data_IF_513059859084
#
_entry.id   IF_513059859084
#
_cell.length_a   1.000
_cell.length_b   1.000
_cell.length_c   1.000
_cell.angle_alpha   90.00
_cell.angle_beta   90.00
_cell.angle_gamma   90.00
#
_symmetry.space_group_name_H-M   'P 1'
#
loop_
_entity.id
_entity.type
_entity.pdbx_description
1 polymer ?
#
# COMPACT_ATOMS: atom_id res chain seq x y z
N UNK A 1 -1.48 -13.22 20.85
CA UNK A 1 -0.87 -12.62 20.23
C UNK A 1 1.26 -12.40 20.57
N UNK A 2 1.39 -12.05 21.76
CA UNK A 2 2.23 -11.94 22.41
C UNK A 2 3.53 -13.23 21.97
N UNK A 3 2.77 -14.35 22.23
CA UNK A 3 4.10 -14.97 22.46
C UNK A 3 4.02 -15.53 20.97
N UNK A 4 3.28 -14.86 19.67
CA UNK A 4 3.73 -15.07 18.52
C UNK A 4 5.31 -14.59 17.79
N UNK A 5 4.79 -13.44 18.51
CA UNK A 5 6.01 -12.72 18.16
C UNK A 5 7.55 -12.29 18.96
N UNK A 6 7.53 -12.95 19.71
CA UNK A 6 8.82 -13.24 20.33
C UNK A 6 9.72 -14.42 20.34
N UNK A 7 11.44 -13.90 20.01
CA UNK A 7 11.97 -14.57 19.75
C UNK A 7 12.72 -15.69 20.28
N UNK A 8 12.62 -15.20 21.60
CA UNK A 8 13.44 -15.87 22.37
C UNK A 8 12.32 -17.20 23.08
N UNK A 9 12.64 -18.09 22.57
CA UNK A 9 11.85 -19.57 22.73
C UNK A 9 12.62 -20.21 23.94
N UNK A 10 11.61 -20.65 24.89
CA UNK A 10 12.44 -21.94 25.73
C UNK A 10 12.98 -22.81 25.80
N UNK A 11 14.38 -23.02 25.77
CA UNK A 11 15.40 -23.85 25.42
C UNK A 11 16.11 -23.40 24.57
N UNK A 12 16.12 -22.39 24.25
CA UNK A 12 17.16 -20.98 23.54
C UNK A 12 18.28 -21.06 24.17
N UNK A 13 19.18 -20.82 23.73
CA UNK A 13 20.60 -19.83 24.21
C UNK A 13 19.65 -18.25 24.38
N UNK A 14 20.67 -18.10 25.55
CA UNK A 14 20.39 -16.55 26.00
C UNK A 14 21.09 -15.85 24.86
N UNK A 15 20.27 -14.69 24.07
CA UNK A 15 20.99 -14.29 23.39
C UNK A 15 19.96 -12.63 23.38
N UNK A 16 20.90 -11.72 23.71
CA UNK A 16 20.61 -10.25 24.05
C UNK A 16 20.12 -9.45 22.73
N UNK A 17 20.48 -9.90 21.46
CA UNK A 17 20.12 -9.07 20.14
C UNK A 17 18.47 -10.03 20.22
N UNK A 18 18.16 -10.98 20.14
CA UNK A 18 17.08 -11.49 20.37
C UNK A 18 15.73 -10.77 21.11
N UNK A 19 16.08 -10.48 22.74
CA UNK A 19 15.76 -9.66 23.54
C UNK A 19 15.03 -8.69 22.73
N UNK A 20 16.19 -7.87 22.68
CA UNK A 20 16.19 -6.64 21.94
C UNK A 20 15.14 -6.39 20.63
N UNK A 21 15.02 -7.44 19.66
CA UNK A 21 14.58 -7.58 18.57
C UNK A 21 13.27 -8.04 18.97
N UNK A 22 13.12 -8.79 20.00
CA UNK A 22 11.83 -8.96 20.44
C UNK A 22 10.62 -7.76 21.10
N UNK A 23 11.60 -6.53 21.98
CA UNK A 23 11.07 -5.74 22.30
C UNK A 23 10.85 -4.78 21.42
N UNK A 24 11.55 -4.30 20.32
CA UNK A 24 11.22 -4.13 19.07
C UNK A 24 10.23 -4.48 18.41
N UNK A 25 9.65 -5.90 18.05
CA UNK A 25 9.21 -6.07 17.58
C UNK A 25 7.29 -6.46 18.00
N UNK A 26 7.39 -6.47 19.54
CA UNK A 26 6.41 -6.11 20.12
C UNK A 26 5.77 -4.80 20.51
N UNK A 27 6.75 -3.59 20.23
CA UNK A 27 6.35 -2.28 20.06
C UNK A 27 6.29 -1.87 18.73
N UNK A 28 6.33 -2.53 17.96
CA UNK A 28 5.88 -2.02 16.76
C UNK A 28 4.58 -2.36 15.97
N UNK A 29 4.14 -3.34 16.98
CA UNK A 29 2.06 -4.21 16.87
C UNK A 29 1.36 -2.88 17.40
N UNK A 30 2.10 -2.14 18.42
CA UNK A 30 1.85 -0.82 18.78
C UNK A 30 -0.10 -1.10 19.67
N UNK A 31 -0.26 -2.36 20.30
CA UNK A 31 -1.34 -2.70 21.01
C UNK A 31 -0.95 -2.32 22.53
N UNK A 32 0.54 -1.87 22.95
CA UNK A 32 0.94 -1.76 24.42
C UNK A 32 1.58 -0.50 24.66
N UNK A 33 1.75 -0.25 25.84
CA UNK A 33 1.80 0.85 26.20
C UNK A 33 3.48 1.08 26.43
N UNK A 34 4.18 1.87 25.36
CA UNK A 34 5.74 1.97 24.99
C UNK A 34 6.35 1.84 26.39
N UNK A 35 5.94 2.74 27.59
CA UNK A 35 6.46 3.48 28.78
C UNK A 35 6.14 1.98 29.93
N UNK A 36 5.28 1.75 29.68
CA UNK A 36 5.13 0.51 30.35
C UNK A 36 5.40 -0.71 30.19
N UNK A 37 6.50 -0.53 28.97
CA UNK A 37 6.83 -1.90 28.76
C UNK A 37 8.84 -2.07 29.33
N UNK A 38 8.11 -3.74 30.18
CA UNK A 38 9.75 -3.74 30.88
C UNK A 38 9.94 -5.18 30.46
N UNK A 39 11.37 -5.55 30.70
CA UNK A 39 12.12 -6.74 30.37
C UNK A 39 12.90 -7.05 31.69
N UNK A 40 12.75 -8.33 32.24
CA UNK A 40 12.87 -8.85 33.22
C UNK A 40 13.59 -9.72 33.20
N UNK A 41 15.10 -10.02 32.77
CA UNK A 41 15.96 -11.69 32.99
C UNK A 41 16.40 -11.43 34.02
N UNK A 42 15.53 -12.73 34.73
CA UNK A 42 15.71 -13.48 35.87
C UNK A 42 16.97 -14.40 35.76
N UNK A 43 17.74 -14.76 36.31
CA UNK A 43 18.90 -15.89 36.10
C UNK A 43 18.98 -16.67 37.66
N UNK A 44 18.79 -17.98 37.13
CA UNK A 44 18.74 -19.34 37.76
C UNK A 44 20.40 -20.05 37.97
N UNK A 45 21.03 -19.55 38.68
CA UNK A 45 22.38 -19.94 38.88
C UNK A 45 22.04 -21.25 39.13
N UNK A 46 21.51 -22.24 39.77
CA UNK A 46 21.39 -23.47 40.09
C UNK A 46 21.55 -24.33 38.56
N UNK A 47 19.97 -23.63 38.06
CA UNK A 47 20.14 -24.87 36.53
C UNK A 47 20.92 -23.69 35.71
N UNK A 48 21.94 -23.09 35.98
CA UNK A 48 21.96 -22.33 34.49
C UNK A 48 21.42 -21.21 33.17
N UNK A 49 20.18 -21.32 34.06
CA UNK A 49 18.85 -21.16 32.93
C UNK A 49 18.97 -19.54 33.16
N UNK A 50 18.39 -18.72 32.26
CA UNK A 50 17.33 -16.95 32.75
C UNK A 50 16.41 -16.82 31.86
N UNK A 51 15.13 -17.11 32.87
CA UNK A 51 14.00 -16.89 32.77
C UNK A 51 13.59 -15.52 32.78
N UNK A 52 13.33 -14.78 31.30
CA UNK A 52 12.61 -13.85 30.50
C UNK A 52 11.75 -13.42 31.01
N UNK A 53 10.78 -12.28 31.29
CA UNK A 53 9.47 -12.15 31.79
C UNK A 53 9.63 -10.38 31.31
N UNK A 54 8.37 -10.93 29.99
CA UNK A 54 8.27 -9.47 29.37
C UNK A 54 6.45 -8.87 29.89
N UNK A 55 6.86 -7.84 30.60
CA UNK A 55 5.74 -7.41 31.06
C UNK A 55 5.46 -6.47 30.05
N UNK A 56 4.00 -6.18 30.00
CA UNK A 56 3.53 -5.29 29.21
C UNK A 56 2.29 -4.98 29.45
N UNK A 57 1.67 -3.44 29.46
CA UNK A 57 0.24 -2.87 29.47
C UNK A 57 -0.76 -2.49 28.44
N UNK A 58 -1.48 -3.14 27.81
CA UNK A 58 -2.60 -3.03 26.82
C UNK A 58 -2.86 -1.88 26.57
N UNK A 59 -3.19 -1.25 25.90
CA UNK A 59 -3.52 -0.02 25.22
C UNK A 59 -4.47 -0.11 24.21
N UNK A 60 -5.71 0.74 24.21
CA UNK A 60 -6.62 1.18 23.09
C UNK A 60 -5.57 1.39 21.46
N UNK A 61 -6.18 0.76 20.63
CA UNK A 61 -5.20 0.33 19.08
C UNK A 61 -6.40 0.63 18.36
N UNK A 62 -7.99 0.90 18.54
CA UNK A 62 -8.81 0.94 17.44
C UNK A 62 -8.69 2.81 17.75
N UNK A 63 -8.92 2.81 15.93
CA UNK A 63 -8.68 4.81 15.67
C UNK A 63 -9.99 4.77 14.60
N UNK A 64 -10.24 5.76 14.60
CA UNK A 64 -10.86 7.30 14.10
C UNK A 64 -10.40 7.70 13.67
N UNK A 65 -10.35 8.06 12.77
CA UNK A 65 -9.52 9.00 11.91
C UNK A 65 -10.69 10.28 11.10
N UNK A 66 -10.67 11.15 11.77
CA UNK A 66 -11.37 12.56 10.76
C UNK A 66 -10.88 13.61 10.52
N UNK A 67 -10.77 13.54 8.90
CA UNK A 67 -9.86 14.40 8.45
C UNK A 67 -10.91 15.85 7.56
N UNK A 68 -10.37 16.75 7.53
CA UNK A 68 -11.32 17.93 7.14
C UNK A 68 -10.54 18.89 6.87
N UNK A 69 -10.67 19.56 5.36
CA UNK A 69 -9.62 20.86 4.89
C UNK A 69 -10.28 21.09 3.92
N UNK A 70 -10.04 22.46 3.63
CA UNK A 70 -10.49 23.25 2.20
C UNK A 70 -9.51 23.38 1.71
N UNK A 71 -9.50 23.36 -0.12
CA UNK A 71 -8.27 23.31 -0.85
C UNK A 71 -9.34 23.66 -2.21
N UNK A 72 -8.37 24.26 -3.35
CA UNK A 72 -9.22 24.22 -4.67
C UNK A 72 -10.49 24.73 -4.67
N UNK A 73 -11.08 25.69 -3.21
CA UNK A 73 -12.64 26.20 -3.28
C UNK A 73 -13.53 25.13 -3.06
N UNK A 74 -12.85 23.88 -2.38
CA UNK A 74 -14.03 22.69 -2.01
C UNK A 74 -13.67 22.15 -0.52
N UNK A 75 -14.63 21.70 -0.08
CA UNK A 75 -14.53 21.05 0.92
C UNK A 75 -13.91 19.58 1.00
N UNK A 76 -12.72 19.15 1.59
CA UNK A 76 -13.04 17.43 1.63
C UNK A 76 -13.00 16.93 2.84
N UNK A 77 -13.53 15.63 3.03
CA UNK A 77 -13.56 15.39 4.44
C UNK A 77 -13.34 13.48 4.15
N UNK A 78 -12.79 13.14 4.81
CA UNK A 78 -12.42 11.51 5.38
C UNK A 78 -12.87 11.24 6.32
N UNK A 79 -13.65 9.95 6.65
CA UNK A 79 -13.79 9.21 7.77
C UNK A 79 -13.18 7.95 7.64
N UNK A 80 -12.62 7.37 8.15
CA UNK A 80 -11.67 6.40 8.58
C UNK A 80 -11.51 5.53 9.72
N UNK A 81 -11.73 4.25 10.24
CA UNK A 81 -12.03 3.51 11.39
C UNK A 81 -11.22 2.24 11.23
N UNK A 82 -10.62 2.14 12.15
CA UNK A 82 -9.62 0.85 12.21
C UNK A 82 -9.31 0.25 13.47
N UNK A 83 -10.03 -0.89 13.28
CA UNK A 83 -10.25 -1.81 14.18
C UNK A 83 -8.82 -3.05 14.50
N UNK A 84 -7.65 -2.62 15.26
CA UNK A 84 -5.99 -3.60 15.08
C UNK A 84 -5.93 -4.77 15.87
N UNK A 85 -6.67 -5.05 16.69
CA UNK A 85 -6.84 -6.21 17.95
C UNK A 85 -8.59 -7.23 17.46
N UNK A 86 -9.34 -6.96 16.35
CA UNK A 86 -10.11 -7.97 15.81
C UNK A 86 -9.87 -9.37 15.58
N UNK A 87 -10.88 -10.28 16.07
CA UNK A 87 -11.28 -11.65 16.20
C UNK A 87 -12.22 -11.64 15.31
N UNK A 88 -12.51 -12.32 14.28
CA UNK A 88 -12.93 -12.56 13.37
C UNK A 88 -14.04 -13.74 13.49
N UNK A 89 -13.04 -14.70 14.59
CA UNK A 89 -13.91 -16.17 14.67
C UNK A 89 -14.63 -15.86 16.09
N UNK A 90 -14.48 -14.51 16.67
CA UNK A 90 -15.84 -14.35 17.39
C UNK A 90 -16.89 -13.50 17.07
N UNK A 91 -17.17 -13.41 15.65
CA UNK A 91 -17.88 -12.17 15.01
C UNK A 91 -19.26 -12.79 15.01
N UNK A 92 -19.30 -13.53 15.56
CA UNK A 92 -21.05 -15.21 15.19
C UNK A 92 -21.33 -15.14 16.64
N UNK A 93 -20.47 -15.04 17.66
CA UNK A 93 -20.23 -14.98 19.38
C UNK A 93 -21.49 -13.83 19.95
N UNK A 94 -22.39 -14.25 20.27
CA UNK A 94 -23.51 -13.17 21.57
C UNK A 94 -21.93 -13.06 22.33
N UNK A 95 -22.74 -11.85 22.53
CA UNK A 95 -21.85 -11.08 23.61
C UNK A 95 -20.21 -10.70 23.44
N UNK A 96 -19.71 -11.05 22.21
CA UNK A 96 -18.47 -10.98 21.65
C UNK A 96 -18.47 -8.82 21.23
N UNK A 97 -19.65 -8.41 20.85
CA UNK A 97 -19.83 -7.21 19.95
C UNK A 97 -19.58 -5.73 21.12
N UNK A 98 -18.37 -5.60 21.87
CA UNK A 98 -18.29 -4.79 22.97
C UNK A 98 -16.99 -3.78 22.80
N UNK A 99 -17.05 -2.75 21.93
CA UNK A 99 -17.80 -2.49 20.70
C UNK A 99 -17.77 -3.81 19.98
N UNK A 100 -16.64 -3.85 19.74
CA UNK A 100 -16.06 -4.88 18.37
C UNK A 100 -15.33 -6.34 19.20
N UNK A 101 -15.66 -7.71 18.11
CA UNK A 101 -14.92 -8.67 18.74
C UNK A 101 -13.37 -8.13 18.44
N UNK A 102 -12.75 -8.67 19.73
CA UNK A 102 -10.92 -8.57 19.58
C UNK A 102 -10.52 -9.68 20.69
N UNK A 103 -9.03 -10.14 20.20
CA UNK A 103 -8.37 -10.88 20.66
C UNK A 103 -7.47 -11.00 19.75
N UNK A 104 -7.83 -11.41 18.59
CA UNK A 104 -7.09 -12.30 18.10
C UNK A 104 -5.88 -11.25 16.64
N UNK A 105 -5.74 -10.10 16.79
CA UNK A 105 -4.94 -9.60 16.52
C UNK A 105 -4.93 -9.47 14.98
N UNK A 106 -6.26 -8.92 14.74
CA UNK A 106 -6.76 -9.24 13.04
C UNK A 106 -7.07 -7.83 12.70
N UNK A 107 -6.83 -6.93 11.54
CA UNK A 107 -6.60 -5.36 11.70
C UNK A 107 -7.99 -5.62 10.30
N UNK A 108 -9.12 -5.13 10.94
CA UNK A 108 -10.09 -4.45 9.90
C UNK A 108 -10.08 -2.77 9.83
N UNK A 109 -10.13 -2.29 8.79
CA UNK A 109 -10.17 -0.54 8.31
C UNK A 109 -11.58 -0.76 7.46
N UNK A 110 -11.69 0.31 7.62
CA UNK A 110 -13.16 0.99 6.67
C UNK A 110 -13.18 2.72 6.81
N UNK A 111 -12.97 3.19 5.44
CA UNK A 111 -12.26 4.37 4.96
C UNK A 111 -13.10 5.17 3.98
N UNK A 112 -13.71 6.22 4.13
CA UNK A 112 -14.64 6.67 3.22
C UNK A 112 -13.72 8.02 2.39
N UNK A 113 -14.04 8.96 2.41
CA UNK A 113 -13.59 9.93 1.60
C UNK A 113 -14.38 10.36 0.45
N UNK A 114 -14.61 11.73 0.66
CA UNK A 114 -15.46 12.74 -0.28
C UNK A 114 -14.91 13.80 -0.17
N UNK A 115 -14.67 14.69 -1.73
CA UNK A 115 -14.87 15.90 -1.87
C UNK A 115 -15.97 16.20 -2.92
N UNK A 116 -17.28 16.46 -2.37
CA UNK A 116 -18.60 16.48 -2.73
C UNK A 116 -18.70 15.57 -3.77
N UNK A 117 -19.73 16.38 -5.17
CA UNK A 117 -19.46 15.47 -6.41
C UNK A 117 -18.04 15.61 -7.48
N UNK A 118 -17.32 15.76 -6.99
CA UNK A 118 -16.20 15.66 -7.94
C UNK A 118 -15.35 14.18 -8.00
N UNK A 119 -15.39 14.15 -6.10
CA UNK A 119 -14.87 12.88 -5.71
C UNK A 119 -15.35 12.05 -4.79
N UNK A 120 -15.68 10.86 -4.49
CA UNK A 120 -15.73 10.21 -3.74
C UNK A 120 -14.81 8.52 -3.79
N UNK A 121 -14.86 7.95 -2.66
CA UNK A 121 -14.16 6.92 -2.35
C UNK A 121 -14.20 6.10 -1.35
N UNK A 122 -14.12 4.48 -0.87
CA UNK A 122 -14.85 4.38 -0.23
C UNK A 122 -13.04 2.62 -0.20
N UNK A 123 -13.13 2.33 0.89
CA UNK A 123 -11.96 1.48 0.56
C UNK A 123 -12.41 0.28 2.18
N UNK A 124 -12.56 -1.03 2.61
CA UNK A 124 -12.15 -1.88 3.33
C UNK A 124 -11.46 -2.44 2.83
N UNK A 125 -10.42 -2.76 4.26
CA UNK A 125 -9.43 -3.94 4.16
C UNK A 125 -9.40 -4.75 5.61
N UNK A 126 -9.41 -6.14 5.44
CA UNK A 126 -8.60 -6.80 6.49
C UNK A 126 -7.52 -7.72 6.27
N UNK A 127 -7.02 -7.43 7.39
CA UNK A 127 -5.75 -8.57 7.67
C UNK A 127 -5.32 -9.31 8.21
N UNK A 128 -5.21 -10.28 8.47
CA UNK A 128 -4.70 -11.55 8.92
C UNK A 128 -3.18 -11.49 9.26
N UNK A 129 -2.40 -11.33 10.18
CA UNK A 129 -1.05 -11.12 10.34
C UNK A 129 -0.13 -12.77 10.29
N UNK A 130 -1.10 -13.61 10.91
CA UNK A 130 -0.88 -14.84 11.21
C UNK A 130 -1.78 -15.99 10.33
N UNK A 131 -1.62 -15.89 9.59
CA UNK A 131 -2.42 -17.09 8.85
C UNK A 131 -2.02 -18.30 8.76
N UNK A 132 -2.94 -19.15 9.29
CA UNK A 132 -2.79 -20.31 9.67
C UNK A 132 -1.86 -20.69 11.25
N UNK A 133 -1.22 -19.55 11.81
CA UNK A 133 -1.27 -19.45 13.30
C UNK A 133 0.36 -19.81 13.52
N UNK A 134 1.07 -20.27 12.77
CA UNK A 134 1.91 -20.48 12.84
C UNK A 134 3.46 -20.57 12.36
N UNK A 135 3.25 -19.46 11.17
CA UNK A 135 4.49 -18.70 10.57
C UNK A 135 3.64 -16.80 10.11
N UNK A 136 4.55 -16.06 10.12
CA UNK A 136 4.15 -14.67 10.49
C UNK A 136 3.74 -14.46 8.98
N UNK A 137 2.67 -15.07 8.21
CA UNK A 137 2.59 -14.74 6.90
C UNK A 137 0.81 -14.11 6.82
N UNK A 138 1.05 -13.43 6.55
CA UNK A 138 0.22 -12.02 6.87
C UNK A 138 -0.83 -11.91 5.44
N UNK A 139 -1.89 -12.62 5.49
CA UNK A 139 -2.67 -12.33 4.07
C UNK A 139 -3.55 -11.04 4.40
N UNK A 140 -3.66 -9.95 3.46
CA UNK A 140 -4.81 -9.09 2.82
C UNK A 140 -5.10 -9.46 2.01
N UNK A 141 -6.91 -9.03 2.72
CA UNK A 141 -7.83 -8.63 1.48
C UNK A 141 -8.40 -7.42 1.13
N UNK A 142 -8.72 -6.67 0.75
CA UNK A 142 -9.41 -5.27 0.24
C UNK A 142 -9.92 -5.39 -0.78
N UNK A 143 -11.14 -4.25 -0.62
CA UNK A 143 -12.17 -4.14 -1.68
C UNK A 143 -12.57 -2.33 -2.04
N UNK A 144 -12.58 -1.82 -2.99
CA UNK A 144 -12.51 -0.24 -3.04
C UNK A 144 -13.70 0.20 -4.46
N UNK A 145 -13.64 0.96 -3.71
CA UNK A 145 -14.85 1.98 -5.18
C UNK A 145 -14.36 3.63 -4.99
N UNK A 146 -14.12 3.90 -6.15
CA UNK A 146 -13.82 5.25 -6.18
C UNK A 146 -14.57 5.79 -7.02
N UNK A 147 -15.22 7.12 -7.53
CA UNK A 147 -15.82 7.64 -8.42
C UNK A 147 -14.74 9.02 -8.85
N UNK A 148 -14.57 9.10 -9.82
CA UNK A 148 -14.00 10.65 -10.15
C UNK A 148 -15.01 11.69 -11.24
N UNK A 149 -15.74 12.51 -10.89
CA UNK A 149 -16.54 13.09 -12.16
C UNK A 149 -16.31 14.69 -11.58
N UNK A 150 -16.63 15.20 -13.41
CA UNK A 150 -16.69 16.55 -13.59
C UNK A 150 -17.44 17.60 -12.73
N UNK A 151 -17.93 17.28 -11.33
CA UNK A 151 -18.74 17.95 -10.56
C UNK A 151 -20.02 18.08 -10.97
N UNK A 152 -20.56 17.72 -11.83
CA UNK A 152 -22.04 17.50 -12.26
C UNK A 152 -22.54 16.39 -11.48
N UNK A 153 -24.35 17.22 -10.65
CA UNK A 153 -24.76 16.53 -10.16
C UNK A 153 -25.42 15.00 -11.02
N UNK A 154 -25.70 13.77 -10.50
CA UNK A 154 -26.40 12.76 -11.14
C UNK A 154 -27.33 13.04 -12.30
N UNK A 155 -28.87 13.18 -11.51
CA UNK A 155 -29.99 13.99 -11.87
C UNK A 155 -30.34 15.12 -11.82
N UNK A 156 -30.81 15.92 -12.99
CA UNK A 156 -31.37 16.92 -12.78
C UNK A 156 -33.03 17.05 -13.20
N UNK A 157 -32.99 17.52 -12.61
CA UNK A 157 -35.11 17.31 -12.66
C UNK A 157 -35.67 16.21 -12.79
N UNK A 158 -35.11 15.02 -12.08
CA UNK A 158 -35.43 13.47 -11.92
C UNK A 158 -34.96 12.68 -13.11
N UNK A 159 -34.35 13.66 -14.03
CA UNK A 159 -33.37 12.67 -15.38
C UNK A 159 -32.08 12.39 -15.08
N UNK A 160 -31.52 11.33 -15.91
CA UNK A 160 -30.02 11.27 -15.83
C UNK A 160 -29.60 12.49 -16.60
N UNK A 161 -28.58 13.22 -15.69
CA UNK A 161 -27.82 14.29 -16.59
C UNK A 161 -26.70 13.95 -17.40
N UNK A 162 -26.95 14.45 -18.93
CA UNK A 162 -26.30 14.44 -19.96
C UNK A 162 -24.98 14.94 -19.94
N UNK A 163 -24.66 16.29 -19.36
CA UNK A 163 -23.40 16.69 -19.13
C UNK A 163 -22.42 16.22 -17.98
N UNK A 164 -22.76 15.53 -17.41
CA UNK A 164 -22.09 14.33 -16.37
C UNK A 164 -21.03 13.26 -16.72
N UNK A 165 -19.77 13.97 -16.65
CA UNK A 165 -18.98 12.75 -16.91
C UNK A 165 -17.80 11.72 -15.01
N UNK A 166 -18.03 10.44 -15.52
CA UNK A 166 -17.58 10.07 -14.35
C UNK A 166 -16.65 8.87 -15.13
N UNK A 167 -15.72 8.36 -14.57
CA UNK A 167 -14.81 7.74 -14.26
C UNK A 167 -15.04 6.74 -12.81
N UNK A 168 -15.88 4.92 -12.71
CA UNK A 168 -15.38 4.61 -11.69
C UNK A 168 -14.94 3.48 -11.68
N UNK A 169 -13.73 3.27 -10.61
CA UNK A 169 -12.87 2.28 -10.18
C UNK A 169 -13.79 1.66 -9.61
N UNK A 170 -13.46 0.53 -9.43
CA UNK A 170 -14.04 -0.73 -8.50
C UNK A 170 -13.15 -1.91 -8.74
N UNK A 171 -12.46 -2.39 -7.34
CA UNK A 171 -11.48 -3.37 -7.32
C UNK A 171 -11.59 -4.17 -5.97
N UNK A 172 -10.79 -5.60 -5.71
CA UNK A 172 -10.48 -6.74 -4.98
C UNK A 172 -9.31 -6.46 -5.17
N UNK A 173 -8.44 -6.73 -4.15
CA UNK A 173 -6.85 -7.97 -3.79
C UNK A 173 -7.31 -8.59 -3.12
N UNK A 174 -6.43 -9.49 -2.95
CA UNK A 174 -5.72 -10.10 -1.91
C UNK A 174 -4.59 -10.61 -2.15
N UNK A 175 -3.63 -10.38 -0.67
CA UNK A 175 -2.09 -10.44 -1.11
C UNK A 175 -2.04 -11.63 0.33
N UNK A 176 -0.26 -11.80 -0.07
CA UNK A 176 -0.03 -13.10 1.32
C UNK A 176 1.55 -12.17 1.28
N UNK A 177 1.90 -11.73 2.33
CA UNK A 177 3.29 -10.97 2.84
C UNK A 177 4.10 -12.42 3.87
N UNK A 178 4.81 -12.19 3.36
CA UNK A 178 5.97 -13.16 4.25
C UNK A 178 7.12 -12.48 4.49
N UNK A 179 7.82 -12.89 5.72
CA UNK A 179 9.24 -12.40 5.82
C UNK A 179 10.04 -13.59 6.29
N UNK A 180 11.35 -13.09 4.86
CA UNK A 180 12.03 -14.23 4.55
C UNK A 180 13.05 -14.06 5.80
N UNK A 181 14.01 -15.32 5.61
CA UNK A 181 15.12 -15.44 6.54
C UNK A 181 16.56 -15.58 6.10
N UNK A 182 16.62 -16.03 4.63
CA UNK A 182 17.17 -16.01 3.92
C UNK A 182 17.36 -14.77 2.41
N UNK A 183 18.42 -13.90 2.55
CA UNK A 183 19.77 -13.85 3.12
C UNK A 183 19.85 -13.36 3.85
N UNK A 184 19.13 -12.54 4.57
CA UNK A 184 18.73 -11.89 5.86
C UNK A 184 17.61 -11.80 6.27
N UNK A 185 17.27 -11.81 7.64
CA UNK A 185 16.07 -11.39 7.77
C UNK A 185 15.48 -10.35 7.99
N UNK A 186 15.89 -9.12 7.07
CA UNK A 186 15.61 -8.31 6.86
C UNK A 186 14.73 -8.33 5.14
N UNK A 187 14.42 -9.29 4.65
CA UNK A 187 13.70 -9.41 3.50
C UNK A 187 12.43 -9.77 3.85
N UNK A 188 11.62 -8.94 2.99
CA UNK A 188 10.24 -9.65 3.09
C UNK A 188 9.43 -9.43 1.64
N UNK A 189 8.25 -10.32 1.51
CA UNK A 189 7.86 -10.41 -0.07
C UNK A 189 6.56 -10.34 0.13
N UNK A 190 5.76 -9.67 -0.72
CA UNK A 190 4.30 -9.48 -0.88
C UNK A 190 4.04 -9.99 -2.28
N UNK A 191 3.41 -11.08 -2.09
CA UNK A 191 2.70 -11.39 -3.72
C UNK A 191 1.23 -11.28 -3.76
N UNK A 192 0.15 -11.05 -4.43
CA UNK A 192 -0.95 -10.89 -4.34
C UNK A 192 -1.12 -10.69 -5.85
N UNK A 193 -2.74 -11.21 -5.76
CA UNK A 193 -3.52 -10.53 -7.15
C UNK A 193 -4.85 -9.25 -6.77
N UNK A 194 -4.99 -8.88 -7.97
CA UNK A 194 -5.91 -7.69 -7.83
C UNK A 194 -6.55 -7.15 -9.30
N UNK A 195 -8.21 -7.28 -9.14
CA UNK A 195 -8.55 -7.10 -10.05
C UNK A 195 -9.04 -5.53 -9.86
N UNK A 196 -9.46 -4.58 -11.17
CA UNK A 196 -10.02 -3.78 -10.97
C UNK A 196 -10.93 -3.38 -12.34
N UNK A 197 -11.85 -3.01 -12.52
CA UNK A 197 -12.58 -2.38 -13.20
C UNK A 197 -13.09 -0.79 -13.40
N UNK A 198 -12.84 -0.24 -14.58
CA UNK A 198 -13.08 0.76 -14.82
C UNK A 198 -14.18 1.27 -15.59
N UNK A 199 -15.08 1.79 -14.88
CA UNK A 199 -16.12 2.30 -15.65
C UNK A 199 -15.83 3.61 -16.68
N UNK A 200 -15.97 3.97 -17.57
CA UNK A 200 -16.27 5.36 -18.35
C UNK A 200 -17.61 5.65 -18.88
N UNK A 201 -18.14 6.55 -18.14
CA UNK A 201 -19.13 7.26 -18.62
C UNK A 201 -19.02 8.84 -19.14
N UNK A 202 -18.74 8.96 -20.56
CA UNK A 202 -18.56 10.50 -21.02
C UNK A 202 -17.09 11.12 -20.81
N UNK A 203 -15.81 10.16 -19.48
CA UNK A 203 -14.67 10.82 -19.14
C UNK A 203 -14.08 11.49 -19.89
N UNK A 204 -13.72 12.44 -19.82
CA UNK A 204 -12.54 12.99 -20.95
C UNK A 204 -11.61 13.87 -20.13
N UNK A 205 -10.36 13.70 -19.84
CA UNK A 205 -9.29 13.55 -19.11
C UNK A 205 -8.65 14.17 -19.75
N UNK A 206 -7.87 13.78 -21.09
CA UNK A 206 -7.02 13.73 -22.07
C UNK A 206 -6.22 12.88 -21.51
N UNK A 207 -5.98 12.16 -21.01
CA UNK A 207 -5.18 11.01 -20.37
C UNK A 207 -5.77 9.61 -21.20
N UNK A 208 -7.05 9.52 -21.60
CA UNK A 208 -7.27 8.14 -22.15
C UNK A 208 -8.30 8.70 -23.35
N UNK A 209 -7.65 8.08 -24.87
CA UNK A 209 -8.02 8.46 -25.94
C UNK A 209 -9.84 8.03 -25.94
N UNK A 210 -10.31 7.29 -25.08
CA UNK A 210 -11.55 6.95 -25.54
C UNK A 210 -12.36 7.25 -24.26
N UNK A 211 -13.84 7.69 -24.30
CA UNK A 211 -14.49 8.68 -23.03
C UNK A 211 -15.29 8.02 -22.58
N UNK A 212 -16.09 6.14 -23.33
CA UNK A 212 -16.82 5.73 -22.40
C UNK A 212 -16.52 4.12 -23.03
N UNK A 213 -17.33 3.02 -21.52
CA UNK A 213 -17.16 1.86 -21.95
C UNK A 213 -15.92 1.52 -20.41
N UNK A 214 -15.64 -0.13 -21.08
CA UNK A 214 -15.02 -0.67 -19.40
C UNK A 214 -14.12 -1.28 -19.72
N UNK A 215 -12.74 -0.86 -19.21
CA UNK A 215 -11.53 -1.59 -19.03
C UNK A 215 -11.64 -2.51 -17.71
N UNK A 216 -11.08 -3.80 -18.19
CA UNK A 216 -10.41 -5.00 -16.57
C UNK A 216 -9.11 -5.12 -16.74
N UNK A 217 -8.94 -4.78 -15.66
CA UNK A 217 -7.42 -5.08 -14.77
C UNK A 217 -7.22 -6.11 -14.43
N UNK A 218 -6.71 -6.86 -14.70
CA UNK A 218 -6.58 -8.18 -13.36
C UNK A 218 -4.88 -8.36 -13.63
N UNK A 219 -4.29 -8.00 -11.90
CA UNK A 219 -2.53 -8.03 -12.26
C UNK A 219 -2.16 -8.89 -10.98
N UNK A 220 -0.95 -9.66 -11.92
CA UNK A 220 0.09 -9.97 -10.20
C UNK A 220 0.98 -9.23 -10.12
N UNK A 221 1.29 -8.67 -8.71
CA UNK A 221 1.47 -7.66 -7.58
C UNK A 221 2.76 -8.52 -7.03
N UNK A 222 3.92 -8.17 -7.52
CA UNK A 222 5.15 -8.97 -6.84
C UNK A 222 6.04 -7.29 -6.01
N UNK A 223 6.35 -7.92 -4.48
CA UNK A 223 6.78 -6.73 -3.93
C UNK A 223 7.54 -7.14 -3.14
N UNK A 224 9.49 -6.44 -3.30
CA UNK A 224 10.66 -7.92 -2.76
C UNK A 224 11.00 -6.50 -1.90
N UNK A 225 11.24 -6.38 -0.50
CA UNK A 225 11.88 -5.54 0.02
C UNK A 225 12.84 -5.76 1.06
N UNK A 226 13.89 -5.03 1.52
CA UNK A 226 15.05 -4.94 2.40
C UNK A 226 14.76 -3.90 3.35
N UNK A 227 14.57 -3.94 4.26
CA UNK A 227 14.86 -2.93 5.43
C UNK A 227 15.77 -3.00 6.54
N UNK A 228 16.66 -2.74 6.35
CA UNK A 228 17.91 -2.63 7.27
C UNK A 228 18.10 -1.13 8.10
N UNK A 229 17.32 -0.24 7.50
CA UNK A 229 17.05 1.03 8.56
C UNK A 229 17.51 0.66 9.93
N UNK A 230 18.79 1.70 10.74
CA UNK A 230 18.64 1.89 11.66
C UNK A 230 17.42 2.12 12.77
N UNK A 231 16.72 3.34 12.03
CA UNK A 231 15.59 3.83 13.09
C UNK A 231 14.80 4.63 11.86
N UNK A 232 13.32 4.93 12.06
CA UNK A 232 12.16 4.98 10.92
C UNK A 232 11.83 6.57 10.13
N UNK A 233 12.75 7.36 11.81
CA UNK A 233 12.63 8.31 12.08
C UNK A 233 13.81 9.43 11.67
N UNK A 234 15.09 8.71 12.34
CA UNK A 234 15.81 9.82 12.19
C UNK A 234 17.20 8.81 11.73
N UNK A 235 16.68 8.12 10.33
CA UNK A 235 18.18 6.85 10.36
C UNK A 235 19.63 7.35 10.43
N UNK A 236 20.49 6.80 10.63
CA UNK A 236 21.73 6.82 10.91
C UNK A 236 22.53 6.01 9.85
N UNK A 237 22.21 4.76 9.75
CA UNK A 237 22.64 3.71 8.69
C UNK A 237 21.84 2.83 8.44
N UNK A 238 22.14 1.80 7.62
CA UNK A 238 21.66 0.95 7.20
C UNK A 238 20.55 1.06 5.50
N UNK A 239 20.11 0.77 4.81
CA UNK A 239 19.62 0.63 3.72
C UNK A 239 18.27 0.27 3.06
N UNK A 240 17.22 0.76 2.76
CA UNK A 240 15.93 0.03 2.56
C UNK A 240 15.74 0.30 1.06
N UNK A 241 15.68 -1.25 0.01
CA UNK A 241 15.38 -1.21 -0.69
C UNK A 241 14.03 -1.93 -1.47
N UNK A 242 13.77 -2.00 -2.29
CA UNK A 242 12.20 -2.37 -2.62
C UNK A 242 12.00 -2.33 -4.27
N UNK A 243 11.73 -3.47 -4.63
CA UNK A 243 11.50 -4.02 -5.66
C UNK A 243 10.20 -4.41 -5.99
N UNK A 244 9.35 -3.54 -6.78
CA UNK A 244 7.80 -4.04 -7.30
C UNK A 244 7.74 -4.17 -8.33
N UNK A 245 7.05 -5.40 -8.84
CA UNK A 245 6.79 -6.02 -10.39
C UNK A 245 5.13 -5.87 -10.22
N UNK A 246 4.55 -5.00 -11.42
CA UNK A 246 2.69 -5.59 -11.43
C UNK A 246 2.68 -6.04 -13.22
N UNK A 247 2.10 -7.20 -12.79
CA UNK A 247 2.26 -8.13 -14.18
C UNK A 247 0.80 -8.47 -14.77
N UNK A 248 0.12 -8.10 -15.63
CA UNK A 248 -1.16 -8.83 -16.20
C UNK A 248 -0.99 -10.11 -16.80
N UNK A 249 -2.04 -10.78 -17.48
CA UNK A 249 -2.31 -11.52 -18.38
C UNK A 249 -1.87 -11.48 -19.55
N UNK A 250 -0.80 -12.13 -20.26
CA UNK A 250 -0.66 -11.56 -21.89
C UNK A 250 -2.24 -12.07 -23.11
N UNK A 251 -3.21 -11.33 -22.41
CA UNK A 251 -4.55 -11.97 -23.34
C UNK A 251 -4.42 -12.27 -24.53
N UNK A 252 -3.75 -10.87 -25.17
CA UNK A 252 -3.30 -11.01 -26.75
C UNK A 252 -2.42 -12.22 -27.18
N UNK A 253 -1.14 -12.98 -26.67
CA UNK A 253 -0.74 -13.94 -26.64
C UNK A 253 -1.76 -15.42 -26.90
N UNK A 254 -2.58 -15.35 -26.14
CA UNK A 254 -3.75 -16.57 -26.29
C UNK A 254 -5.05 -16.75 -27.17
N UNK A 255 -4.34 -15.26 -28.48
CA UNK A 255 -4.89 -15.23 -29.28
C UNK A 255 -4.73 -14.68 -30.90
N UNK A 256 -3.60 -15.67 -31.03
CA UNK A 256 -2.86 -15.03 -32.02
C UNK A 256 -3.17 -14.75 -33.37
N UNK A 257 -4.14 -15.35 -33.51
CA UNK A 257 -4.78 -14.79 -35.17
C UNK A 257 -5.61 -13.50 -35.29
N UNK A 258 -6.08 -12.95 -34.20
CA UNK A 258 -7.02 -11.81 -33.86
C UNK A 258 -5.76 -10.29 -34.67
N UNK A 259 -6.43 -9.83 -35.60
CA UNK A 259 -5.76 -8.68 -35.36
C UNK A 259 -6.48 -7.44 -34.71
N UNK A 260 -5.30 -7.04 -33.64
CA UNK A 260 -5.86 -6.09 -32.91
C UNK A 260 -5.57 -5.00 -33.68
N UNK A 261 -4.91 -4.45 -34.57
CA UNK A 261 -4.80 -2.93 -35.23
C UNK A 261 -5.71 -2.66 -35.74
N UNK A 262 -6.76 -3.17 -35.85
CA UNK A 262 -8.29 -2.35 -36.84
C UNK A 262 -9.13 -2.41 -35.62
N UNK A 263 -8.80 -2.71 -34.60
CA UNK A 263 -9.89 -2.25 -33.12
C UNK A 263 -9.94 -1.63 -32.65
N UNK A 264 -10.71 -1.00 -31.95
CA UNK A 264 -10.92 0.42 -31.52
C UNK A 264 -10.16 0.23 -30.09
N UNK A 265 -9.70 1.63 -29.63
CA UNK A 265 -8.52 1.50 -28.25
C UNK A 265 -9.43 0.92 -27.15
N UNK A 266 -10.49 1.48 -27.25
CA UNK A 266 -11.96 0.95 -25.87
C UNK A 266 -12.01 -0.37 -26.51
N UNK A 267 -11.97 -1.09 -27.46
CA UNK A 267 -12.03 -2.52 -27.48
C UNK A 267 -10.52 -3.22 -27.18
N UNK A 268 -9.42 -2.76 -27.77
CA UNK A 268 -7.76 -3.16 -27.55
C UNK A 268 -7.73 -3.05 -25.58
N UNK A 269 -8.19 -2.29 -24.94
CA UNK A 269 -7.93 -2.08 -23.97
C UNK A 269 -8.69 -2.41 -22.58
N UNK A 270 -10.11 -3.47 -23.18
CA UNK A 270 -11.01 -3.94 -22.47
C UNK A 270 -10.25 -5.15 -21.81
N UNK A 271 -9.64 -5.42 -21.96
CA UNK A 271 -8.60 -6.07 -20.87
C UNK A 271 -6.99 -5.65 -20.82
N UNK A 272 -6.69 -5.06 -19.79
CA UNK A 272 -5.82 -4.31 -19.76
C UNK A 272 -4.25 -5.36 -19.77
N UNK A 273 -3.08 -4.59 -20.85
CA UNK A 273 -2.14 -5.76 -20.78
C UNK A 273 -0.76 -4.68 -20.67
N UNK A 274 -0.29 -5.35 -19.54
CA UNK A 274 1.22 -4.35 -19.38
C UNK A 274 1.87 -5.44 -18.18
N UNK A 275 3.49 -5.34 -18.38
CA UNK A 275 4.07 -4.98 -17.18
C UNK A 275 4.78 -4.29 -16.44
N UNK A 276 4.86 -3.65 -15.21
CA UNK A 276 5.58 -2.63 -14.95
C UNK A 276 6.37 -2.77 -13.82
N UNK A 277 7.73 -2.37 -13.73
CA UNK A 277 8.73 -2.33 -12.79
C UNK A 277 9.10 -0.97 -12.08
N UNK A 278 9.17 -1.46 -11.01
CA UNK A 278 9.99 -0.07 -10.23
C UNK A 278 10.69 -0.55 -9.33
N UNK A 279 11.74 0.08 -8.95
CA UNK A 279 12.95 -0.41 -8.14
C UNK A 279 12.74 1.20 -7.39
N UNK A 280 13.10 1.03 -5.83
CA UNK A 280 13.51 2.38 -5.26
C UNK A 280 14.82 1.43 -4.21
N UNK A 281 15.59 2.64 -4.24
CA UNK A 281 16.50 2.71 -3.00
C UNK A 281 16.87 3.81 -2.53
N UNK A 282 17.22 3.31 -1.00
CA UNK A 282 17.71 4.17 0.42
C UNK A 282 19.32 3.96 0.76
N UNK A 283 19.96 4.59 0.81
CA UNK A 283 21.18 3.91 1.55
C UNK A 283 21.63 5.20 2.82
N UNK A 284 21.72 5.00 3.51
CA UNK A 284 22.44 5.78 4.88
C UNK A 284 23.55 5.86 5.39
N UNK A 285 24.13 7.12 5.11
CA UNK A 285 26.03 6.56 5.74
C UNK A 285 26.16 7.78 6.49
N UNK A 286 26.80 7.29 7.98
CA UNK A 286 27.25 8.16 8.37
C UNK A 286 28.27 8.46 7.98
N UNK A 287 28.66 9.99 7.52
CA UNK A 287 29.57 10.76 7.39
C UNK A 287 30.69 10.95 8.79
N UNK A 288 30.01 11.24 9.58
CA UNK A 288 30.33 11.94 11.24
C UNK A 288 29.38 10.95 12.14
N UNK A 289 30.48 10.54 13.24
CA UNK A 289 29.45 10.32 14.59
C UNK A 289 30.13 10.39 15.37
N UNK A 290 29.22 11.27 16.17
CA UNK A 290 29.37 12.17 17.48
C UNK A 290 29.25 11.47 18.53
N UNK A 291 30.45 11.89 19.17
CA UNK A 291 30.65 11.51 20.42
C UNK A 291 30.01 12.27 21.72
N UNK A 292 29.11 12.00 22.89
CA UNK A 292 29.30 12.56 24.22
C UNK A 292 27.56 12.29 24.28
N UNK A 293 27.09 12.95 25.23
CA UNK A 293 25.65 13.17 25.52
C UNK A 293 24.60 13.14 24.45
N UNK A 294 24.80 13.80 24.05
CA UNK A 294 23.82 14.33 22.33
C UNK A 294 25.01 14.12 21.01
N UNK A 295 24.89 13.08 20.69
CA UNK A 295 25.88 12.56 19.57
C UNK A 295 24.82 13.17 18.38
N UNK A 296 25.60 14.33 18.09
CA UNK A 296 24.99 15.07 16.21
C UNK A 296 26.05 14.03 15.42
N UNK A 297 24.99 13.65 14.35
CA UNK A 297 25.66 12.55 13.31
C UNK A 297 25.37 13.43 11.94
N UNK A 298 26.18 13.63 10.86
CA UNK A 298 25.60 14.14 9.67
C UNK A 298 25.54 12.27 8.97
N UNK A 299 24.51 12.26 8.44
CA UNK A 299 24.28 11.32 7.40
C UNK A 299 23.96 11.52 6.28
N UNK A 300 24.60 10.71 5.15
CA UNK A 300 24.57 10.81 3.68
C UNK A 300 23.38 10.05 3.59
N UNK A 301 22.53 10.15 2.66
CA UNK A 301 21.32 9.75 2.28
C UNK A 301 21.48 9.72 0.67
N UNK A 302 21.70 8.09 0.37
CA UNK A 302 21.71 8.28 -1.48
C UNK A 302 19.96 7.61 -1.93
N UNK A 303 19.42 8.63 -2.46
CA UNK A 303 18.49 7.95 -3.29
C UNK A 303 18.47 7.39 -4.76
N UNK A 304 18.23 5.96 -4.92
CA UNK A 304 18.14 5.76 -6.49
C UNK A 304 16.39 5.08 -6.78
N UNK A 305 16.06 5.75 -7.54
CA UNK A 305 14.88 5.55 -8.49
C UNK A 305 14.50 5.18 -9.75
N UNK A 306 13.91 4.10 -10.50
CA UNK A 306 13.57 3.72 -11.61
C UNK A 306 12.42 2.86 -11.38
N UNK A 307 11.85 3.27 -12.58
CA UNK A 307 10.79 2.61 -13.07
C UNK A 307 10.70 2.05 -15.17
N UNK A 308 10.08 0.86 -15.44
CA UNK A 308 9.91 0.99 -16.75
C UNK A 308 8.65 0.01 -16.98
N UNK A 309 7.67 0.87 -17.88
CA UNK A 309 6.41 -0.33 -18.21
C UNK A 309 6.82 -0.60 -19.39
N UNK A 310 5.85 -1.89 -19.73
CA UNK A 310 6.11 -2.52 -21.13
C UNK A 310 4.85 -3.16 -21.62
N UNK A 311 4.75 -3.60 -23.00
CA UNK A 311 3.71 -4.06 -23.14
C UNK A 311 4.33 -5.37 -23.89
N UNK A 312 3.29 -6.35 -24.16
CA UNK A 312 3.51 -7.88 -24.61
C UNK A 312 2.84 -7.89 -26.34
N UNK A 313 2.10 -6.95 -26.54
CA UNK A 313 1.96 -6.88 -28.46
C UNK A 313 1.97 -5.59 -28.90
N UNK A 314 2.58 -5.47 -29.67
CA UNK A 314 2.70 -4.01 -29.78
C UNK A 314 2.08 -3.60 -30.77
N UNK A 315 1.25 -4.61 -31.29
CA UNK A 315 -0.61 -4.14 -32.07
C UNK A 315 -1.36 -3.43 -31.25
N UNK A 316 -0.95 -3.48 -29.93
CA UNK A 316 -2.10 -3.11 -28.64
C UNK A 316 -1.94 -1.86 -28.56
N UNK A 317 -0.39 -2.06 -28.41
CA UNK A 317 0.53 -0.46 -28.06
C UNK A 317 0.51 -0.74 -25.94
N UNK A 318 1.11 0.21 -26.25
CA UNK A 318 1.36 0.56 -24.50
C UNK A 318 0.37 1.07 -24.01
N UNK A 319 -0.29 0.06 -22.66
CA UNK A 319 -1.52 0.42 -21.79
C UNK A 319 -1.41 2.03 -21.59
N UNK A 320 -2.44 2.86 -21.48
CA UNK A 320 -3.28 3.96 -21.32
C UNK A 320 -3.08 4.03 -19.80
N UNK A 321 -3.23 2.93 -19.11
CA UNK A 321 -3.05 2.97 -17.08
C UNK A 321 -1.66 3.01 -16.91
N UNK A 322 -2.17 3.27 -15.49
CA UNK A 322 -0.56 2.52 -14.80
C UNK A 322 0.59 3.51 -15.66
N UNK A 323 0.00 4.30 -16.73
CA UNK A 323 1.77 4.82 -16.93
C UNK A 323 2.63 6.18 -15.98
N UNK A 324 3.59 6.21 -15.64
CA UNK A 324 4.73 7.32 -15.12
C UNK A 324 4.56 8.78 -15.57
N UNK A 325 4.15 9.49 -15.16
CA UNK A 325 4.30 10.96 -15.18
C UNK A 325 5.13 11.97 -14.20
N UNK A 326 5.55 12.99 -14.84
CA UNK A 326 6.87 13.77 -14.45
C UNK A 326 6.11 14.98 -14.87
N UNK A 327 6.30 15.86 -13.54
CA UNK A 327 6.50 17.22 -12.41
C UNK A 327 5.30 17.31 -12.38
N UNK A 328 5.53 18.43 -11.80
CA UNK A 328 4.51 18.86 -10.40
C UNK A 328 4.24 18.64 -9.30
N UNK A 329 3.56 19.41 -8.08
CA UNK A 329 3.79 19.18 -6.57
C UNK A 329 2.21 19.24 -6.54
N UNK A 330 1.75 17.42 -6.80
CA UNK A 330 0.43 17.20 -6.60
C UNK A 330 0.63 17.86 -4.85
N UNK A 331 -0.50 18.14 -4.43
CA UNK A 331 -1.13 18.79 -2.98
C UNK A 331 -1.89 17.69 -2.48
N UNK A 332 -2.49 17.25 -3.27
CA UNK A 332 -3.99 16.24 -3.03
C UNK A 332 -3.75 15.02 -2.55
N UNK A 333 -2.16 13.93 -3.06
CA UNK A 333 -2.04 12.38 -3.46
C UNK A 333 -3.06 12.20 -3.66
N UNK A 334 -4.01 12.55 -4.41
CA UNK A 334 -5.30 11.69 -4.98
C UNK A 334 -4.88 11.34 -6.45
N UNK A 335 -4.68 10.00 -6.55
CA UNK A 335 -4.28 9.92 -7.87
C UNK A 335 -4.70 8.56 -8.05
N UNK A 336 -6.50 8.90 -9.18
CA UNK A 336 -7.45 7.56 -8.30
C UNK A 336 -7.24 6.76 -9.81
N UNK A 337 -7.07 7.11 -10.85
CA UNK A 337 -6.67 6.41 -11.75
C UNK A 337 -5.67 5.58 -12.57
N UNK A 338 -4.81 4.83 -11.56
CA UNK A 338 -3.82 4.28 -11.41
C UNK A 338 -2.34 5.28 -12.57
N UNK A 339 -2.13 6.19 -12.25
CA UNK A 339 -1.17 6.86 -12.47
C UNK A 339 0.27 6.80 -11.50
N UNK A 340 0.83 7.26 -11.78
CA UNK A 340 2.11 6.82 -10.87
C UNK A 340 2.87 8.13 -11.56
N UNK A 341 2.87 9.52 -10.24
CA UNK A 341 3.25 10.93 -10.58
C UNK A 341 4.61 11.06 -10.04
N UNK A 342 5.83 10.94 -10.58
CA UNK A 342 6.98 11.46 -10.17
C UNK A 342 6.75 12.96 -10.12
N UNK A 343 6.90 13.62 -8.76
CA UNK A 343 6.76 14.77 -8.59
C UNK A 343 8.13 15.53 -8.20
N UNK A 344 8.58 16.81 -9.10
CA UNK A 344 9.08 17.59 -9.34
C UNK A 344 8.85 18.99 -9.11
N UNK A 345 9.41 19.43 -8.04
CA UNK A 345 9.06 21.09 -7.17
C UNK A 345 10.08 21.86 -8.35
N UNK A 346 8.89 22.99 -9.44
CA UNK A 346 9.43 23.82 -9.87
C UNK A 346 8.78 24.13 -11.46
N UNK A 347 8.21 22.80 -11.48
CA UNK A 347 7.59 22.51 -12.78
C UNK A 347 5.64 22.74 -12.55
N UNK A 348 5.35 22.70 -13.23
CA UNK A 348 3.85 22.61 -13.86
C UNK A 348 3.37 21.00 -13.71
N UNK A 349 2.50 20.38 -13.03
CA UNK A 349 1.73 18.92 -13.29
C UNK A 349 1.97 18.37 -14.69
N UNK A 350 2.21 17.18 -14.77
CA UNK A 350 2.77 16.59 -15.98
C UNK A 350 3.65 17.28 -16.93
N UNK A 351 4.31 18.57 -16.76
CA UNK A 351 4.50 19.32 -17.75
C UNK A 351 5.87 18.35 -18.22
N UNK A 352 7.00 17.56 -17.88
CA UNK A 352 8.13 17.12 -18.52
C UNK A 352 7.68 15.54 -18.95
N UNK A 353 6.07 15.35 -18.70
CA UNK A 353 6.26 14.01 -19.34
C UNK A 353 6.45 14.02 -21.09
N UNK A 354 7.08 13.03 -21.04
CA UNK A 354 7.15 12.93 -23.15
C UNK A 354 5.79 12.68 -23.64
N UNK A 355 5.36 13.09 -24.63
CA UNK A 355 3.85 13.28 -25.32
C UNK A 355 4.26 12.26 -25.83
N UNK A 356 3.13 11.16 -26.18
CA UNK A 356 2.42 10.25 -26.99
C UNK A 356 2.40 10.65 -28.29
N UNK A 357 3.31 9.78 -28.97
CA UNK A 357 2.99 10.14 -30.66
C UNK A 357 1.64 9.94 -31.11
N UNK A 358 0.85 9.22 -30.57
CA UNK A 358 -0.38 9.10 -31.21
C UNK A 358 -1.30 9.77 -30.59
N UNK A 359 -1.57 10.33 -29.64
CA UNK A 359 -2.58 10.88 -28.53
C UNK A 359 -2.12 12.24 -28.32
N UNK A 360 -0.97 12.35 -28.28
CA UNK A 360 -0.49 14.41 -27.73
C UNK A 360 -0.80 13.82 -26.67
N UNK A 361 -1.11 13.37 -25.65
CA UNK A 361 -1.03 13.23 -24.50
C UNK A 361 0.09 12.53 -24.03
N UNK A 362 0.81 13.31 -22.23
CA UNK A 362 1.59 12.90 -21.73
C UNK A 362 1.84 10.95 -22.22
N UNK A 363 3.07 10.89 -22.12
CA UNK A 363 2.98 9.09 -22.08
C UNK A 363 4.32 9.06 -20.57
#
# INVERSE_FOLDING_TARGET
VIRREIRTMPGDLFSRTDVIRTQRELSQLNYFNPEAFGINPVQDPEKGTVNIEYVVEEKPTDQIELQGGWGGGRIVGSLGVTFNNFAVGKAFKKGAWRPVPMGDGQRVSVRAQSNGLFFQSYNVSFTEPWLGGKKPNALTVAAWRSIQSNGQPKNIEGAPNPLRQTLMITGVSASIGQRWKQPDDWFSVNAGLSYQRFDFDQYNSGLFSFTDGRSNNIALNLIMSRNSVSDPIFPVWGSEVRLSVKATPPYSLFSPDKDWSGLSEQERFRFVEYHKWKFVANWYTPLTTGGGENPKSLVLRTYFGGGLIGQYNRQIGLSPFERFYLGGVFLSGYVLDGREIISLRGYDNLSLTAPDQNTGAGA
#
